data_IF_984862618068
#
_entry.id   IF_984862618068
#
_cell.length_a   1.000
_cell.length_b   1.000
_cell.length_c   1.000
_cell.angle_alpha   90.00
_cell.angle_beta   90.00
_cell.angle_gamma   90.00
#
_symmetry.space_group_name_H-M   'P 1'
#
loop_
_entity.id
_entity.type
_entity.pdbx_description
1 polymer ?
#
# COMPACT_ATOMS: atom_id res chain seq x y z
N UNK A 1 -4.38 -25.01 -1.23
CA UNK A 1 -4.65 -23.65 -1.26
C UNK A 1 -3.63 -23.30 -2.39
N UNK A 2 -3.94 -22.09 -3.19
CA UNK A 2 -3.26 -21.74 -4.51
C UNK A 2 -1.54 -20.67 -3.90
N UNK A 3 -0.58 -21.92 -4.71
CA UNK A 3 0.46 -21.05 -4.01
C UNK A 3 0.71 -19.39 -4.41
N UNK A 4 -0.15 -19.18 -5.73
CA UNK A 4 -0.08 -17.81 -5.80
C UNK A 4 -0.79 -17.14 -4.62
N UNK A 5 -1.73 -17.69 -3.62
CA UNK A 5 -2.39 -16.82 -2.32
C UNK A 5 -1.22 -16.49 -1.14
N UNK A 6 -0.45 -17.80 -1.31
CA UNK A 6 0.35 -18.03 0.28
C UNK A 6 1.66 -16.82 -0.44
N UNK A 7 1.98 -17.06 -1.99
CA UNK A 7 3.27 -16.11 -2.27
C UNK A 7 2.85 -14.52 -1.91
N UNK A 8 1.44 -13.78 -2.24
CA UNK A 8 0.88 -12.72 -2.13
C UNK A 8 0.83 -12.66 -0.40
N UNK A 9 0.69 -12.98 0.10
CA UNK A 9 0.42 -13.63 1.79
C UNK A 9 1.82 -13.14 2.35
N UNK A 10 2.95 -13.75 1.64
CA UNK A 10 4.44 -13.59 1.89
C UNK A 10 4.72 -12.01 1.84
N UNK A 11 4.93 -11.33 0.25
CA UNK A 11 4.87 -10.09 0.26
C UNK A 11 4.38 -9.59 1.08
N UNK A 12 3.03 -9.30 1.30
CA UNK A 12 2.00 -8.41 2.41
C UNK A 12 2.41 -7.87 3.60
N UNK A 13 3.24 -9.42 3.92
CA UNK A 13 3.66 -9.76 5.32
C UNK A 13 5.23 -8.87 5.43
N UNK A 14 5.90 -9.24 4.33
CA UNK A 14 7.25 -8.75 4.26
C UNK A 14 6.89 -6.57 3.70
N UNK A 15 5.94 -6.33 3.50
CA UNK A 15 6.16 -5.10 3.03
C UNK A 15 5.62 -4.70 4.65
N UNK A 16 4.55 -5.18 5.57
CA UNK A 16 4.05 -4.66 5.92
C UNK A 16 5.07 -4.65 7.48
N UNK A 17 6.17 -5.45 7.50
CA UNK A 17 6.92 -5.52 8.56
C UNK A 17 8.11 -4.12 8.19
N UNK A 18 8.04 -4.37 6.95
CA UNK A 18 9.41 -2.72 6.23
C UNK A 18 8.94 -1.59 6.83
N UNK A 19 7.87 -1.36 6.82
CA UNK A 19 7.00 0.14 7.28
C UNK A 19 7.47 0.50 8.56
N UNK A 20 6.97 -0.83 9.59
CA UNK A 20 7.60 -0.24 11.15
C UNK A 20 9.27 -0.52 11.06
N UNK A 21 9.38 -1.56 10.67
CA UNK A 21 11.30 -1.32 10.61
C UNK A 21 11.65 0.14 10.44
N UNK A 22 11.59 0.68 8.96
CA UNK A 22 12.13 1.96 8.84
C UNK A 22 11.46 3.19 9.35
N UNK A 23 10.21 3.29 10.26
CA UNK A 23 10.38 4.24 11.82
C UNK A 23 10.57 3.98 12.80
N UNK A 24 11.35 2.80 12.87
CA UNK A 24 12.27 2.34 14.27
C UNK A 24 13.47 2.59 13.88
N UNK A 25 14.23 2.99 12.39
CA UNK A 25 14.96 3.32 12.00
C UNK A 25 15.28 5.03 12.27
N UNK A 26 14.15 5.83 11.71
CA UNK A 26 13.95 7.17 11.78
C UNK A 26 13.85 7.32 13.04
N UNK A 27 13.56 6.58 13.84
CA UNK A 27 13.86 7.38 15.82
C UNK A 27 14.95 7.15 15.69
N UNK A 28 15.63 6.03 15.63
CA UNK A 28 17.15 6.63 16.14
C UNK A 28 17.92 6.88 15.51
N UNK A 29 17.95 7.53 14.23
CA UNK A 29 18.78 8.72 13.79
C UNK A 29 18.02 10.03 13.02
N UNK A 30 17.09 10.51 13.69
CA UNK A 30 16.35 11.30 12.48
C UNK A 30 16.93 12.34 11.64
N UNK A 31 17.93 13.00 12.01
CA UNK A 31 18.95 13.88 11.51
C UNK A 31 19.97 13.02 10.21
N UNK A 32 20.20 11.75 10.22
CA UNK A 32 20.84 11.07 9.03
C UNK A 32 20.32 10.76 7.77
N UNK A 33 18.97 10.08 8.93
CA UNK A 33 18.19 9.44 8.00
C UNK A 33 16.30 9.44 7.44
N UNK A 34 16.40 10.51 7.83
CA UNK A 34 14.89 11.63 7.36
C UNK A 34 14.72 11.24 5.90
N UNK A 35 15.68 11.01 4.79
CA UNK A 35 14.98 10.20 3.79
C UNK A 35 14.21 9.19 3.53
N UNK A 36 14.95 8.17 4.31
CA UNK A 36 14.29 6.76 4.58
C UNK A 36 12.37 7.40 4.75
N UNK A 37 11.84 8.29 5.21
CA UNK A 37 10.26 8.66 5.48
C UNK A 37 10.11 8.31 3.57
N UNK A 38 10.33 8.99 3.13
CA UNK A 38 10.16 9.02 1.35
C UNK A 38 9.76 6.88 1.48
N UNK A 39 10.23 6.19 1.77
CA UNK A 39 10.37 4.71 1.80
C UNK A 39 8.96 4.28 2.32
N UNK A 40 8.29 5.03 2.66
CA UNK A 40 6.86 4.56 3.85
C UNK A 40 6.21 4.68 2.55
N UNK A 41 5.21 3.67 1.68
CA UNK A 41 4.30 3.60 1.20
C UNK A 41 2.51 4.49 1.57
N UNK A 42 2.56 4.32 2.92
CA UNK A 42 1.73 5.23 3.50
C UNK A 42 1.58 6.58 3.75
N UNK A 43 2.69 7.23 2.72
CA UNK A 43 2.95 8.68 3.17
C UNK A 43 1.85 9.36 2.90
N UNK A 44 0.95 9.13 1.89
CA UNK A 44 -0.29 9.60 1.47
C UNK A 44 -1.25 9.86 2.52
N UNK A 45 -1.30 8.97 3.55
CA UNK A 45 -2.59 9.30 4.30
C UNK A 45 -1.94 10.21 5.12
N UNK A 46 -0.63 10.05 5.78
CA UNK A 46 -0.35 10.95 6.02
C UNK A 46 -0.17 13.09 5.88
N UNK A 47 -0.35 12.88 4.54
CA UNK A 47 -0.93 14.17 3.97
C UNK A 47 -1.86 14.09 3.97
N UNK A 48 -2.94 13.22 3.79
CA UNK A 48 -4.53 13.54 4.14
C UNK A 48 -4.79 14.13 5.37
N UNK A 49 -4.05 13.22 6.73
CA UNK A 49 -4.31 13.51 8.14
C UNK A 49 -4.01 14.94 8.21
N UNK A 50 -2.85 15.55 7.58
CA UNK A 50 -2.02 16.82 7.99
C UNK A 50 -3.30 17.71 7.24
N UNK A 51 -3.52 17.54 6.18
CA UNK A 51 -4.59 18.00 5.52
C UNK A 51 -5.89 18.62 6.39
N UNK A 52 -6.51 17.59 6.68
CA UNK A 52 -7.39 17.33 7.15
C UNK A 52 -7.35 17.76 8.71
N UNK A 53 -6.51 17.92 10.06
CA UNK A 53 -6.41 17.91 10.66
C UNK A 53 -5.88 19.47 11.14
N UNK A 54 -5.91 20.38 9.92
CA UNK A 54 -4.81 21.84 9.65
C UNK A 54 -3.70 21.47 10.75
N UNK A 55 -3.28 20.66 11.26
CA UNK A 55 -1.78 20.37 12.09
C UNK A 55 -0.52 19.36 11.49
N UNK A 56 0.64 20.14 10.72
CA UNK A 56 1.64 19.31 11.06
C UNK A 56 1.84 18.24 12.07
N UNK A 57 1.29 16.81 11.37
CA UNK A 57 1.41 15.61 12.18
C UNK A 57 2.86 15.36 12.03
N UNK A 58 3.02 14.39 13.21
CA UNK A 58 4.31 13.55 13.31
C UNK A 58 4.49 12.63 12.34
N UNK A 59 4.78 12.81 11.80
CA UNK A 59 4.58 10.89 11.06
C UNK A 59 5.60 9.72 11.88
N UNK A 60 5.14 8.67 11.99
CA UNK A 60 4.03 7.95 11.12
C UNK A 60 2.21 8.66 12.19
N UNK A 61 1.43 8.73 11.27
CA UNK A 61 -0.01 8.80 11.53
C UNK A 61 -0.49 7.65 12.46
N UNK A 62 -1.12 7.44 13.39
CA UNK A 62 -1.82 6.62 13.79
C UNK A 62 -2.80 5.92 12.59
N UNK A 63 -3.40 6.22 11.67
CA UNK A 63 -3.98 5.43 10.58
C UNK A 63 -2.98 4.70 10.04
N UNK A 64 -2.02 4.68 9.74
CA UNK A 64 -0.46 4.26 9.45
C UNK A 64 -0.38 3.05 9.97
N UNK A 65 -0.01 2.82 11.01
CA UNK A 65 -0.01 1.70 12.34
C UNK A 65 -1.19 0.78 11.83
N UNK A 66 -2.55 1.30 12.35
CA UNK A 66 -3.34 0.34 12.14
C UNK A 66 -3.61 -0.47 11.15
N UNK A 67 -3.15 0.74 9.64
CA UNK A 67 -3.11 -0.63 8.64
C UNK A 67 -2.21 -1.25 8.11
N UNK A 68 -0.69 -1.02 8.58
CA UNK A 68 -0.09 -2.33 8.47
C UNK A 68 -0.30 -3.04 9.09
N UNK A 69 -0.48 -3.50 10.94
CA UNK A 69 -1.28 -4.11 11.57
C UNK A 69 -2.12 -5.33 10.98
N UNK A 70 -2.96 -4.54 10.17
CA UNK A 70 -3.75 -4.98 9.04
C UNK A 70 -3.64 -6.04 8.54
N UNK A 71 -2.76 -5.02 7.55
CA UNK A 71 -2.00 -5.71 6.10
C UNK A 71 -1.20 -7.16 6.48
N UNK A 72 -0.44 -6.99 8.32
CA UNK A 72 0.17 -8.08 8.40
C UNK A 72 -0.12 -9.01 9.19
N UNK A 73 -1.65 -8.92 9.27
CA UNK A 73 -3.12 -10.14 9.75
C UNK A 73 -3.25 -10.49 8.69
N UNK A 74 -3.85 -9.76 7.73
CA UNK A 74 -4.27 -10.35 5.97
C UNK A 74 -3.15 -11.18 5.71
N UNK A 75 -1.81 -10.61 5.38
CA UNK A 75 -0.54 -11.58 5.18
C UNK A 75 -0.49 -12.91 5.89
N UNK A 76 -0.30 -12.99 7.09
CA UNK A 76 0.07 -13.74 7.94
C UNK A 76 -1.57 -14.95 7.38
N UNK A 77 -2.50 -14.92 8.17
CA UNK A 77 -3.92 -15.60 7.28
C UNK A 77 -3.97 -16.12 5.95
N UNK A 78 -2.79 -15.24 5.15
CA UNK A 78 -2.98 -15.59 3.76
C UNK A 78 -1.93 -16.96 3.73
N UNK A 79 -0.93 -16.78 4.20
CA UNK A 79 0.10 -17.46 4.65
C UNK A 79 -0.53 -19.36 5.25
N UNK A 80 -0.96 -18.69 6.08
CA UNK A 80 -1.44 -19.86 7.06
C UNK A 80 -2.99 -20.99 6.26
N UNK A 81 -3.66 -20.62 4.95
CA UNK A 81 -4.52 -21.23 4.69
C UNK A 81 -5.63 -20.00 4.22
N UNK A 82 -6.08 -18.56 4.80
CA UNK A 82 -7.26 -18.45 4.47
C UNK A 82 -7.11 -17.59 3.18
N UNK A 83 -8.36 -17.37 2.58
CA UNK A 83 -8.54 -16.59 1.30
C UNK A 83 -8.95 -15.69 1.98
N UNK A 84 -8.09 -14.60 1.93
CA UNK A 84 -8.46 -12.89 2.24
C UNK A 84 -8.11 -12.02 1.33
N UNK A 85 -8.45 -12.69 -0.11
CA UNK A 85 -7.80 -12.06 -1.11
C UNK A 85 -8.93 -10.64 -1.52
N UNK A 86 -9.89 -11.31 -1.33
CA UNK A 86 -11.12 -9.78 -1.88
C UNK A 86 -11.03 -8.85 -0.49
N UNK A 87 -10.68 -9.24 0.60
CA UNK A 87 -10.86 -8.22 1.73
C UNK A 87 -9.09 -7.11 1.66
N UNK A 88 -8.38 -8.22 1.41
CA UNK A 88 -6.86 -7.32 0.69
C UNK A 88 -7.26 -6.18 -0.14
N UNK A 89 -7.72 -7.01 -1.66
CA UNK A 89 -8.01 -5.84 -2.99
C UNK A 89 -8.98 -4.72 -2.11
N UNK A 90 -10.10 -4.68 -1.45
CA UNK A 90 -11.04 -4.16 -1.35
C UNK A 90 -9.86 -2.43 -0.07
N UNK A 91 -9.28 -3.25 0.62
CA UNK A 91 -8.04 -2.40 1.43
C UNK A 91 -7.46 -1.72 0.84
N UNK A 92 -6.73 -2.50 -0.04
CA UNK A 92 -5.49 -1.59 -0.56
C UNK A 92 -5.68 -0.55 -1.83
N UNK A 93 -7.15 -1.45 -2.55
CA UNK A 93 -7.89 -0.21 -3.51
C UNK A 93 -8.11 0.79 -2.33
N UNK A 94 -9.08 1.10 -1.32
CA UNK A 94 -9.15 2.06 -0.63
C UNK A 94 -7.98 2.92 -0.53
N UNK A 95 -6.97 2.73 -0.24
CA UNK A 95 -5.73 3.50 0.13
C UNK A 95 -4.91 3.90 -1.36
N UNK A 96 -4.71 2.84 -2.54
CA UNK A 96 -3.84 3.20 -3.18
C UNK A 96 -4.91 3.97 -4.18
N UNK A 97 -6.29 3.96 -4.70
CA UNK A 97 -6.77 5.03 -5.67
C UNK A 97 -6.88 6.14 -5.19
N UNK A 98 -7.19 7.21 -4.13
CA UNK A 98 -6.48 8.40 -3.60
C UNK A 98 -5.94 8.86 -4.00
N UNK A 99 -4.79 7.74 -3.30
CA UNK A 99 -3.13 8.44 -3.50
C UNK A 99 -2.27 8.54 -4.90
N UNK A 100 -3.06 7.77 -6.12
CA UNK A 100 -3.23 7.85 -7.41
C UNK A 100 -3.79 9.10 -8.24
N UNK A 101 -4.71 9.19 -7.18
CA UNK A 101 -5.79 10.19 -8.15
C UNK A 101 -5.20 11.64 -7.71
N UNK A 102 -4.58 11.83 -6.60
CA UNK A 102 -4.00 12.77 -5.70
C UNK A 102 -2.55 13.41 -6.63
N UNK A 103 -1.36 12.36 -7.00
CA UNK A 103 -0.35 12.28 -7.65
C UNK A 103 -0.79 12.94 -9.13
N UNK A 104 -1.87 12.14 -10.03
CA UNK A 104 -2.52 12.47 -11.54
C UNK A 104 -2.67 13.66 -10.82
N UNK A 105 -3.62 14.39 -10.05
CA UNK A 105 -4.13 16.19 -10.25
C UNK A 105 -2.45 16.72 -9.83
N UNK A 106 -1.63 16.86 -9.05
CA UNK A 106 -0.27 17.34 -8.62
C UNK A 106 0.37 17.34 -9.94
N UNK A 107 0.74 16.37 -10.56
CA UNK A 107 1.08 15.70 -12.09
C UNK A 107 0.33 17.13 -13.41
N UNK A 108 -0.76 16.74 -13.36
CA UNK A 108 -1.84 17.77 -14.29
C UNK A 108 -1.61 18.89 -13.74
N UNK A 109 -1.47 19.79 -12.71
CA UNK A 109 -1.52 20.86 -12.36
C UNK A 109 -0.30 22.02 -12.35
N UNK A 110 1.10 20.34 -12.69
CA UNK A 110 2.10 21.37 -12.88
C UNK A 110 2.72 22.29 -11.21
N UNK A 111 2.33 21.54 -10.49
CA UNK A 111 3.07 22.13 -9.11
C UNK A 111 4.63 22.10 -9.19
N UNK A 112 5.18 23.43 -9.29
CA UNK A 112 6.46 23.54 -9.10
C UNK A 112 6.92 23.42 -7.42
N UNK A 113 8.17 23.33 -6.84
CA UNK A 113 8.43 23.76 -5.71
C UNK A 113 7.92 24.53 -4.91
N UNK A 114 7.22 25.53 -5.00
CA UNK A 114 7.15 26.93 -4.35
C UNK A 114 5.91 26.45 -3.76
N UNK A 115 5.02 25.25 -4.52
CA UNK A 115 3.50 24.22 -3.68
C UNK A 115 4.16 23.48 -2.40
N UNK A 116 5.61 23.18 -2.07
CA UNK A 116 5.87 22.88 -1.27
C UNK A 116 6.03 20.87 -1.44
N UNK A 117 6.19 21.08 -2.89
CA UNK A 117 6.25 19.66 -3.38
C UNK A 117 6.94 19.81 -4.62
N UNK A 118 8.14 18.87 -5.27
CA UNK A 118 8.95 18.83 -6.29
C UNK A 118 8.64 18.01 -7.11
N UNK A 119 7.95 17.36 -8.34
CA UNK A 119 8.20 16.16 -8.69
C UNK A 119 9.06 15.04 -8.47
N UNK A 120 10.29 15.68 -8.47
CA UNK A 120 11.76 14.95 -8.27
C UNK A 120 11.51 14.51 -6.47
N UNK A 121 10.83 14.97 -5.32
CA UNK A 121 10.52 15.08 -4.45
C UNK A 121 9.51 13.47 -4.27
N UNK A 122 8.89 13.75 -5.03
CA UNK A 122 7.30 12.69 -5.05
C UNK A 122 7.61 11.04 -6.09
N UNK A 123 9.13 11.59 -6.86
CA UNK A 123 9.71 10.10 -7.59
C UNK A 123 9.88 9.21 -6.81
N UNK A 124 10.33 9.34 -5.44
CA UNK A 124 10.82 7.83 -4.61
C UNK A 124 9.53 7.54 -3.87
N UNK A 125 8.88 8.20 -3.01
CA UNK A 125 7.35 7.61 -2.81
C UNK A 125 6.56 7.36 -3.62
N UNK A 126 6.79 7.57 -5.18
CA UNK A 126 5.52 6.64 -5.98
C UNK A 126 6.47 5.22 -6.27
N UNK A 127 7.70 5.11 -6.73
CA UNK A 127 8.40 4.16 -6.65
C UNK A 127 8.30 3.21 -5.42
N UNK A 128 8.00 3.61 -4.43
CA UNK A 128 7.90 2.50 -3.40
C UNK A 128 6.11 2.43 -3.32
N UNK A 129 4.81 3.40 -3.47
CA UNK A 129 3.60 2.70 -3.81
C UNK A 129 3.45 2.02 -4.99
N UNK A 130 3.99 2.27 -6.18
CA UNK A 130 4.21 1.12 -7.30
C UNK A 130 4.77 -0.03 -7.12
N UNK A 131 5.68 -0.69 -5.93
CA UNK A 131 6.57 -1.54 -5.68
C UNK A 131 5.24 -2.63 -4.35
N UNK A 132 4.50 -1.30 -3.34
CA UNK A 132 4.33 -2.33 -2.11
C UNK A 132 3.14 -2.34 -2.05
N UNK A 133 1.91 -1.12 -2.94
CA UNK A 133 0.47 -1.01 -3.95
C UNK A 133 0.61 -1.30 -4.80
N UNK A 134 0.43 -1.16 -5.50
CA UNK A 134 -0.01 -1.22 -7.14
C UNK A 134 0.28 -2.61 -7.70
N UNK A 135 1.52 -3.05 -7.84
CA UNK A 135 1.64 -4.49 -8.16
C UNK A 135 1.28 -5.61 -7.39
N UNK A 136 1.11 -6.01 -5.87
CA UNK A 136 0.39 -6.79 -5.38
C UNK A 136 -0.50 -6.84 -5.38
N UNK A 137 -1.75 -5.42 -5.72
CA UNK A 137 -2.86 -5.48 -6.36
C UNK A 137 -3.76 -6.06 -7.78
N UNK A 138 -2.93 -5.27 -8.63
CA UNK A 138 -2.92 -5.87 -9.97
C UNK A 138 -2.33 -7.45 -9.53
N UNK A 139 -1.93 -8.25 -9.20
CA UNK A 139 -1.45 -9.79 -8.83
C UNK A 139 -2.80 -10.26 -7.82
N UNK A 140 -3.15 -9.75 -7.20
CA UNK A 140 -4.38 -9.63 -6.40
C UNK A 140 -5.85 -10.07 -7.25
N UNK A 141 -5.77 -8.92 -8.37
CA UNK A 141 -7.03 -8.80 -9.25
C UNK A 141 -6.83 -9.99 -10.09
N UNK A 142 -5.73 -10.23 -10.73
CA UNK A 142 -5.51 -11.58 -11.95
C UNK A 142 -5.66 -13.12 -10.84
N UNK A 143 -5.52 -13.08 -9.68
CA UNK A 143 -6.03 -14.15 -8.85
C UNK A 143 -7.25 -14.51 -8.39
N UNK A 144 -8.10 -13.37 -8.95
CA UNK A 144 -9.63 -13.12 -7.98
C UNK A 144 -9.83 -13.66 -9.58
N UNK A 145 -9.98 -12.86 -10.70
CA UNK A 145 -10.47 -13.20 -11.73
C UNK A 145 -10.15 -14.18 -12.52
N UNK A 146 -8.95 -15.19 -12.25
CA UNK A 146 -8.60 -16.56 -13.03
C UNK A 146 -9.28 -17.77 -11.72
N UNK A 147 -9.71 -17.41 -10.11
CA UNK A 147 -11.16 -17.96 -9.60
C UNK A 147 -12.46 -18.02 -9.93
N UNK A 148 -12.37 -16.74 -10.12
CA UNK A 148 -13.71 -16.64 -10.51
C UNK A 148 -14.14 -17.46 -12.24
N UNK A 149 -13.05 -17.26 -12.86
CA UNK A 149 -13.43 -17.66 -14.32
C UNK A 149 -13.39 -19.34 -14.07
N UNK A 150 -12.53 -20.07 -13.52
CA UNK A 150 -12.34 -21.35 -12.71
C UNK A 150 -13.89 -21.90 -12.16
N UNK A 151 -14.59 -21.16 -11.53
CA UNK A 151 -15.50 -21.14 -10.97
C UNK A 151 -17.40 -21.26 -11.82
N UNK A 152 -17.42 -20.29 -12.58
CA UNK A 152 -18.00 -20.29 -13.86
C UNK A 152 -18.07 -21.43 -15.10
N UNK A 153 -16.69 -21.99 -14.92
CA UNK A 153 -16.47 -23.08 -15.74
C UNK A 153 -17.02 -24.43 -15.52
N UNK A 154 -17.04 -24.60 -14.14
CA UNK A 154 -17.41 -25.68 -13.50
C UNK A 154 -18.63 -25.71 -13.47
N UNK A 155 -19.20 -24.50 -13.44
CA UNK A 155 -20.99 -24.48 -13.22
C UNK A 155 -21.59 -25.09 -14.81
N UNK A 156 -20.89 -24.97 -15.63
CA UNK A 156 -21.42 -24.44 -17.33
C UNK A 156 -21.23 -26.58 -17.95
N UNK A 157 -20.00 -26.84 -17.01
CA UNK A 157 -19.83 -28.49 -17.75
C UNK A 157 -20.87 -29.63 -16.73
N UNK A 158 -21.87 -29.15 -15.97
CA UNK A 158 -22.88 -29.69 -15.25
C UNK A 158 -23.47 -29.61 -15.42
N UNK A 159 -24.52 -28.67 -16.72
CA UNK A 159 -25.41 -28.46 -16.99
C UNK A 159 -25.55 -29.15 -18.54
#
# INVERSE_FOLDING_TARGET
>A
MDKHIKGLGIYITIVALAHPGIYVILNLSPDKLGWLFYFDSRIGLFFFETVIKHREGIPPAVSAWIIEIVCLIIGLSMISGKNLLKVYFIIESILTIPYVLFFLLITAIGMSSNHGFSPAELLLPNIVVLISSIFPLLYAMRILWRIRRNTNLSITDNT
#
